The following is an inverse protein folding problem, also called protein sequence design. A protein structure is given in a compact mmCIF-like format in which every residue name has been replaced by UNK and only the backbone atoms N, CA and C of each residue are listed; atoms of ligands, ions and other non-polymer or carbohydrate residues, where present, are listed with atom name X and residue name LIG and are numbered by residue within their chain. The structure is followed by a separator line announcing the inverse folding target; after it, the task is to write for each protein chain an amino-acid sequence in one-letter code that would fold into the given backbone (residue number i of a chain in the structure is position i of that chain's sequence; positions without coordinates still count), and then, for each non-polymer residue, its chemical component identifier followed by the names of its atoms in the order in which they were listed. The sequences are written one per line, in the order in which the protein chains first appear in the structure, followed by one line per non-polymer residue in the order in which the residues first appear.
data_IF_453350568759
#
_entry.id   IF_453350568759
#
_cell.length_a   1.000
_cell.length_b   1.000
_cell.length_c   1.000
_cell.angle_alpha   90.00
_cell.angle_beta   90.00
_cell.angle_gamma   90.00
#
_symmetry.space_group_name_H-M   'P 1'
#
loop_
_entity.id
_entity.type
_entity.pdbx_description
1 polymer ?
#
# COMPACT_ATOMS: atom_id res chain seq x y z
N UNK A 1 -18.41 8.80 19.18
CA UNK A 1 -16.77 8.64 19.59
C UNK A 1 -16.17 7.17 18.69
N UNK A 2 -15.95 7.01 17.27
CA UNK A 2 -15.45 5.96 17.47
C UNK A 2 -13.95 5.54 16.77
N UNK A 3 -13.60 5.04 17.83
CA UNK A 3 -11.42 4.94 17.68
C UNK A 3 -10.98 3.87 17.32
N UNK A 4 -10.18 4.13 16.08
CA UNK A 4 -9.73 2.66 15.52
C UNK A 4 -8.38 3.20 15.96
N UNK A 5 -7.93 1.94 16.27
CA UNK A 5 -6.54 1.93 15.88
C UNK A 5 -5.73 1.18 15.12
N UNK A 6 -4.54 2.04 13.87
CA UNK A 6 -4.08 1.23 12.68
C UNK A 6 -2.66 1.18 13.02
N UNK A 7 -2.46 -0.11 12.05
CA UNK A 7 -0.94 -0.26 12.30
C UNK A 7 0.08 -0.18 10.49
N UNK A 8 0.77 0.35 10.48
CA UNK A 8 1.80 -0.07 9.25
C UNK A 8 2.98 -0.83 9.78
N UNK A 9 3.12 -1.87 8.65
CA UNK A 9 4.35 -2.78 9.46
C UNK A 9 5.62 -2.49 8.56
N UNK A 10 6.95 -3.06 8.92
CA UNK A 10 7.65 -2.51 8.05
C UNK A 10 9.09 -3.35 8.27
N UNK A 11 9.19 -4.51 6.84
CA UNK A 11 9.84 -5.45 6.56
C UNK A 11 10.79 -5.65 6.25
N UNK A 12 11.69 -6.59 6.04
CA UNK A 12 12.53 -7.20 4.65
C UNK A 12 11.65 -7.88 4.49
N UNK A 13 12.13 -8.37 2.75
CA UNK A 13 11.30 -9.37 1.63
C UNK A 13 12.45 -10.20 1.31
N UNK A 14 12.12 -11.52 1.42
CA UNK A 14 13.34 -12.62 0.39
C UNK A 14 12.79 -13.38 -0.73
N UNK A 15 13.36 -14.10 -0.93
CA UNK A 15 12.97 -14.77 -2.44
C UNK A 15 12.19 -16.05 -1.63
N UNK A 16 12.15 -16.41 -0.60
CA UNK A 16 11.10 -17.08 -0.12
C UNK A 16 9.90 -16.65 0.92
N UNK A 17 9.00 -17.16 -0.17
CA UNK A 17 7.16 -16.62 -0.27
C UNK A 17 6.78 -17.22 1.47
N UNK A 18 7.48 -18.51 2.23
CA UNK A 18 6.61 -18.96 3.24
C UNK A 18 7.29 -18.00 4.32
N UNK A 19 8.68 -17.91 4.46
CA UNK A 19 9.68 -17.07 5.57
C UNK A 19 8.78 -15.66 5.29
N UNK A 20 8.46 -15.19 4.27
CA UNK A 20 7.95 -13.88 4.04
C UNK A 20 6.41 -13.54 4.60
N UNK A 21 5.68 -14.86 4.20
CA UNK A 21 4.61 -14.91 4.94
C UNK A 21 4.36 -15.16 6.45
N UNK A 22 5.31 -15.90 7.30
CA UNK A 22 5.21 -16.20 8.29
C UNK A 22 6.09 -15.04 9.11
N UNK A 23 7.10 -14.34 8.52
CA UNK A 23 7.36 -13.11 9.37
C UNK A 23 6.46 -11.71 9.86
N UNK A 24 5.54 -11.51 8.30
CA UNK A 24 4.63 -10.90 7.95
C UNK A 24 3.13 -11.26 9.28
N UNK A 25 3.03 -12.65 9.05
CA UNK A 25 2.16 -12.83 10.32
C UNK A 25 2.41 -12.39 11.48
N UNK A 26 3.75 -12.71 12.22
CA UNK A 26 4.54 -12.55 13.62
C UNK A 26 3.88 -10.51 13.37
N UNK A 27 4.67 -9.89 12.27
CA UNK A 27 4.10 -8.38 12.75
C UNK A 27 2.44 -8.45 12.73
N UNK A 28 1.75 -9.03 12.32
CA UNK A 28 0.44 -8.85 12.46
C UNK A 28 -0.28 -9.30 13.84
N UNK A 29 0.55 -9.99 14.46
CA UNK A 29 -0.21 -10.80 15.52
C UNK A 29 0.82 -9.58 16.91
N UNK A 30 1.76 -8.87 16.61
CA UNK A 30 2.07 -7.96 17.32
C UNK A 30 1.33 -6.72 16.91
N UNK A 31 1.02 -6.43 15.99
CA UNK A 31 0.30 -5.23 15.58
C UNK A 31 -1.47 -5.49 16.70
N UNK A 32 -2.04 -6.30 16.53
CA UNK A 32 -3.14 -7.03 17.58
C UNK A 32 -2.81 -6.85 18.63
N UNK A 33 -1.34 -6.94 19.36
CA UNK A 33 -0.94 -6.91 21.08
C UNK A 33 -0.86 -5.47 21.38
N UNK A 34 -0.78 -4.59 20.23
CA UNK A 34 -0.66 -3.28 20.37
C UNK A 34 -1.80 -2.85 20.47
N UNK A 35 -3.04 -3.43 19.78
CA UNK A 35 -4.55 -3.01 19.87
C UNK A 35 -4.76 -2.79 18.31
N UNK A 36 -4.13 -3.13 17.27
CA UNK A 36 -4.93 -2.54 16.10
C UNK A 36 -6.06 -2.98 15.75
N UNK A 37 -6.82 -2.53 14.80
CA UNK A 37 -7.73 -2.98 14.50
C UNK A 37 -7.58 -2.91 12.83
N UNK A 38 -6.43 -2.57 11.95
CA UNK A 38 -6.26 -2.75 10.85
C UNK A 38 -5.14 -2.41 10.61
N UNK A 39 -4.41 -3.60 9.83
CA UNK A 39 -2.70 -3.35 9.36
C UNK A 39 -2.61 -3.32 8.43
N UNK A 40 -1.66 -2.45 7.86
CA UNK A 40 -1.05 -2.29 6.57
C UNK A 40 0.44 -3.12 6.65
N UNK A 41 0.54 -4.46 5.69
CA UNK A 41 1.54 -5.05 5.43
C UNK A 41 2.10 -3.95 4.06
N UNK A 42 3.38 -4.00 3.93
CA UNK A 42 4.41 -3.28 2.07
C UNK A 42 3.60 -4.32 1.39
N UNK A 43 3.81 -3.74 -0.18
CA UNK A 43 3.71 -3.97 -1.02
C UNK A 43 3.84 -5.14 -1.89
N UNK A 44 3.49 -5.96 -2.55
CA UNK A 44 4.05 -7.58 -2.78
C UNK A 44 4.91 -8.26 -1.72
N UNK A 45 4.64 -7.79 -0.25
CA UNK A 45 5.46 -8.46 0.43
C UNK A 45 6.22 -10.32 0.62
N UNK A 46 4.96 -10.53 -0.44
CA UNK A 46 4.71 -12.27 -0.51
C UNK A 46 6.46 -12.68 -1.06
N UNK A 47 6.89 -11.84 -1.88
CA UNK A 47 8.12 -12.25 -2.72
C UNK A 47 9.55 -10.72 -2.43
N UNK A 48 10.35 -11.04 -3.10
CA UNK A 48 11.66 -10.25 -3.25
C UNK A 48 10.85 -9.04 -4.15
N UNK A 49 11.47 -8.26 -4.72
CA UNK A 49 10.43 -7.06 -5.27
C UNK A 49 10.78 -7.44 -7.00
N UNK A 50 10.66 -8.33 -7.86
CA UNK A 50 10.61 -9.09 -8.74
C UNK A 50 10.77 -8.39 -10.33
N UNK A 51 9.90 -6.93 -9.87
CA UNK A 51 9.72 -5.96 -11.02
C UNK A 51 10.90 -5.44 -11.37
N UNK A 52 12.06 -5.65 -10.33
CA UNK A 52 13.60 -5.11 -10.67
C UNK A 52 14.16 -5.48 -12.07
N UNK A 53 13.63 -6.76 -12.83
CA UNK A 53 14.42 -7.24 -13.71
C UNK A 53 12.75 -7.89 -14.67
N UNK A 54 13.54 -8.45 -15.84
CA UNK A 54 12.34 -9.06 -16.91
C UNK A 54 12.60 -10.19 -16.88
N UNK A 55 11.66 -11.08 -16.54
CA UNK A 55 11.83 -12.51 -16.61
C UNK A 55 10.14 -12.64 -16.88
N UNK A 56 10.11 -14.18 -18.00
CA UNK A 56 8.83 -14.10 -18.34
C UNK A 56 8.19 -15.57 -17.36
N UNK A 57 9.19 -16.45 -16.51
CA UNK A 57 9.07 -16.80 -15.85
C UNK A 57 8.40 -16.59 -14.34
N UNK A 58 8.49 -15.85 -14.31
CA UNK A 58 7.93 -15.05 -12.90
C UNK A 58 6.69 -14.38 -13.37
N UNK A 59 5.64 -14.68 -14.72
CA UNK A 59 4.58 -14.71 -14.92
C UNK A 59 3.88 -15.80 -14.09
N UNK A 60 4.06 -16.74 -13.76
CA UNK A 60 4.32 -18.35 -12.67
C UNK A 60 3.81 -17.54 -11.23
N UNK A 61 4.33 -16.42 -10.53
CA UNK A 61 4.18 -16.24 -9.36
C UNK A 61 2.44 -15.43 -8.98
N UNK A 62 2.17 -15.39 -10.25
CA UNK A 62 0.60 -14.80 -10.54
C UNK A 62 -0.51 -16.13 -10.32
N UNK A 63 -1.06 -15.06 -9.37
CA UNK A 63 -2.26 -16.63 -8.58
C UNK A 63 -3.74 -15.72 -8.80
N UNK A 64 -4.82 -16.33 -8.93
CA UNK A 64 -6.24 -16.03 -8.78
C UNK A 64 -6.18 -15.51 -7.47
N UNK A 65 -6.93 -14.63 -6.92
CA UNK A 65 -7.32 -14.35 -5.76
C UNK A 65 -7.29 -15.20 -4.78
N UNK A 66 -8.04 -15.84 -4.55
CA UNK A 66 -8.56 -17.17 -3.59
C UNK A 66 -7.47 -18.78 -3.52
N UNK A 67 -6.74 -18.45 -4.79
CA UNK A 67 -5.74 -19.38 -4.68
C UNK A 67 -4.21 -18.79 -4.62
N UNK A 68 -4.15 -17.26 -4.09
CA UNK A 68 -3.44 -17.04 -4.05
C UNK A 68 -2.86 -17.11 -2.20
N UNK A 69 -1.86 -17.34 -2.08
CA UNK A 69 -1.24 -18.20 -0.72
C UNK A 69 -1.42 -17.11 0.34
N UNK A 70 -0.59 -15.83 0.28
CA UNK A 70 -0.93 -14.81 1.13
C UNK A 70 -2.20 -14.54 1.69
N UNK A 71 -3.00 -14.27 0.10
CA UNK A 71 -4.38 -14.08 0.31
C UNK A 71 -5.22 -14.91 1.61
N UNK A 72 -4.88 -16.09 1.44
CA UNK A 72 -5.26 -17.53 2.08
C UNK A 72 -5.15 -17.24 3.49
N UNK A 73 -3.72 -17.23 3.69
CA UNK A 73 -3.36 -17.51 5.07
C UNK A 73 -3.80 -15.77 5.76
N UNK A 74 -3.90 -15.01 5.36
CA UNK A 74 -4.17 -13.71 5.96
C UNK A 74 -5.75 -13.19 6.35
N UNK A 75 -6.73 -14.39 5.18
CA UNK A 75 -7.72 -14.24 5.85
C UNK A 75 -7.90 -14.59 6.53
N UNK A 76 -7.53 -16.17 6.87
CA UNK A 76 -7.51 -16.91 8.17
C UNK A 76 -6.83 -16.27 9.71
N UNK A 77 -6.18 -15.27 9.72
CA UNK A 77 -5.93 -14.59 10.37
C UNK A 77 -5.87 -13.65 10.75
N UNK A 78 -6.80 -12.77 9.77
CA UNK A 78 -7.70 -11.70 10.19
C UNK A 78 -9.07 -12.23 11.02
N UNK A 79 -9.58 -13.22 10.57
CA UNK A 79 -10.94 -14.06 11.25
C UNK A 79 -10.13 -14.70 12.89
N UNK A 80 -9.13 -14.61 13.12
CA UNK A 80 -8.90 -15.78 14.25
C UNK A 80 -8.45 -14.03 15.31
N UNK A 81 -8.22 -13.20 14.28
CA UNK A 81 -7.32 -12.30 15.10
C UNK A 81 -8.02 -11.27 15.46
N UNK A 82 -9.78 -11.42 14.39
CA UNK A 82 -10.33 -10.03 14.57
C UNK A 82 -10.16 -8.82 13.94
N UNK A 83 -9.45 -8.92 12.96
CA UNK A 83 -8.58 -7.76 12.60
C UNK A 83 -8.65 -7.42 11.41
N UNK A 84 -8.61 -6.28 10.26
CA UNK A 84 -8.81 -6.15 8.99
C UNK A 84 -7.43 -6.05 8.32
N UNK A 85 -6.92 -6.39 7.13
CA UNK A 85 -5.68 -6.85 6.26
C UNK A 85 -6.08 -6.48 5.05
N UNK A 86 -5.51 -4.85 4.74
CA UNK A 86 -5.30 -5.01 2.83
C UNK A 86 -3.73 -5.90 2.61
N UNK A 87 -3.96 -7.06 1.88
CA UNK A 87 -3.45 -7.60 1.41
C UNK A 87 -2.72 -7.75 0.21
N UNK A 88 -1.70 -7.07 0.31
CA UNK A 88 -1.15 -6.91 -1.50
C UNK A 88 -0.17 -8.18 -1.97
N UNK A 89 -0.89 -8.59 -3.51
CA UNK A 89 -0.23 -9.72 -4.41
C UNK A 89 -0.28 -9.40 -5.30
N UNK A 90 0.25 -10.37 -6.36
CA UNK A 90 0.62 -10.77 -7.91
C UNK A 90 -0.69 -11.47 -8.09
N UNK A 91 -2.01 -10.53 -8.50
CA UNK A 91 -3.16 -11.16 -9.13
C UNK A 91 -3.11 -11.84 -10.88
N UNK A 92 -3.68 -12.40 -10.34
CA UNK A 92 -4.10 -13.41 -12.40
C UNK A 92 -5.92 -13.09 -12.39
N UNK A 93 -5.86 -12.55 -13.43
CA UNK A 93 -7.47 -12.82 -13.93
C UNK A 93 -7.87 -13.38 -14.80
N UNK A 94 -7.94 -14.55 -15.17
CA UNK A 94 -7.85 -15.38 -16.54
C UNK A 94 -6.02 -15.07 -17.36
N UNK A 95 -6.44 -14.44 -18.24
CA UNK A 95 -5.29 -13.93 -19.41
C UNK A 95 -4.77 -12.32 -19.02
N UNK A 96 -5.16 -11.75 -17.83
CA UNK A 96 -4.84 -10.30 -17.52
C UNK A 96 -4.08 -10.45 -15.76
N UNK A 97 -2.91 -9.74 -15.42
CA UNK A 97 -2.03 -9.78 -14.61
C UNK A 97 -2.16 -8.58 -14.04
N UNK A 98 -2.12 -8.39 -12.67
CA UNK A 98 -2.30 -7.18 -11.68
C UNK A 98 -1.52 -7.36 -10.71
N UNK A 99 -0.75 -5.77 -9.75
CA UNK A 99 -1.02 -5.40 -9.11
C UNK A 99 -1.83 -5.33 -8.23
N UNK A 100 -2.31 -5.85 -7.25
CA UNK A 100 -3.66 -5.77 -6.40
C UNK A 100 -3.60 -5.84 -5.22
N UNK A 101 -4.46 -5.02 -3.93
CA UNK A 101 -4.92 -5.82 -2.78
C UNK A 101 -6.16 -5.41 -2.75
N UNK A 102 -6.26 -7.27 -2.08
CA UNK A 102 -7.42 -7.88 -1.30
C UNK A 102 -7.71 -7.28 0.08
N UNK A 103 -8.78 -6.52 0.13
CA UNK A 103 -9.01 -5.83 1.71
C UNK A 103 -10.15 -7.01 2.08
N UNK A 104 -9.06 -7.44 3.21
CA UNK A 104 -10.38 -8.69 3.81
C UNK A 104 -10.41 -8.10 5.42
N UNK A 105 -11.66 -8.43 5.49
CA UNK A 105 -12.44 -7.77 7.10
C UNK A 105 -11.81 -8.50 8.25
N UNK A 106 -12.69 -8.27 9.33
CA UNK A 106 -12.07 -8.95 10.43
C UNK A 106 -12.52 -10.35 10.74
N UNK A 107 -13.70 -10.66 10.21
CA UNK A 107 -14.20 -11.73 10.03
C UNK A 107 -13.30 -12.68 9.05
N UNK A 108 -12.67 -12.33 8.14
CA UNK A 108 -12.28 -12.91 7.30
C UNK A 108 -12.45 -12.84 5.91
N UNK A 109 -13.66 -12.18 5.60
CA UNK A 109 -14.38 -12.12 4.19
C UNK A 109 -13.13 -11.15 3.61
N UNK A 110 -13.09 -11.38 2.63
CA UNK A 110 -12.49 -10.54 1.03
C UNK A 110 -13.74 -9.50 0.48
N UNK A 111 -13.93 -8.40 1.36
CA UNK A 111 -14.64 -7.08 0.67
C UNK A 111 -14.47 -6.70 -0.42
N UNK A 112 -13.49 -7.11 -1.22
CA UNK A 112 -13.11 -6.63 -2.91
C UNK A 112 -11.87 -6.52 -3.33
N UNK A 113 -11.15 -6.57 -4.26
CA UNK A 113 -9.89 -6.14 -4.53
C UNK A 113 -10.14 -4.10 -5.11
N UNK A 114 -9.02 -3.66 -4.89
CA UNK A 114 -8.01 -2.78 -5.61
C UNK A 114 -6.78 -3.04 -6.54
N UNK A 115 -7.03 -2.85 -7.22
CA UNK A 115 -6.00 -3.01 -8.80
C UNK A 115 -5.38 -1.42 -8.84
N UNK A 116 -3.75 -1.97 -8.74
CA UNK A 116 -2.99 -0.53 -9.07
C UNK A 116 -3.20 0.40 -9.94
N UNK A 117 -3.55 1.42 -10.05
CA UNK A 117 -4.26 2.08 -11.21
C UNK A 117 -3.19 2.59 -11.91
N UNK A 118 -1.92 3.40 -11.29
CA UNK A 118 -0.77 3.90 -12.06
C UNK A 118 0.28 2.94 -12.43
N UNK A 119 0.88 2.02 -13.33
CA UNK A 119 1.79 1.44 -13.25
C UNK A 119 3.20 2.11 -13.64
N UNK A 120 4.26 2.03 -13.32
CA UNK A 120 5.30 2.86 -13.29
C UNK A 120 6.32 1.67 -14.21
N UNK A 121 6.90 2.41 -14.88
CA UNK A 121 7.93 1.89 -15.53
C UNK A 121 9.45 3.02 -16.10
N UNK A 122 10.19 1.98 -15.34
CA UNK A 122 11.74 2.54 -15.42
C UNK A 122 12.49 2.20 -14.85
N UNK A 123 13.64 2.20 -15.03
CA UNK A 123 15.25 1.23 -14.35
C UNK A 123 14.99 0.58 -13.41
N UNK A 124 14.71 -0.79 -13.00
CA UNK A 124 14.44 -1.44 -11.86
C UNK A 124 12.98 -1.25 -11.39
N UNK A 125 12.60 -0.50 -11.41
CA UNK A 125 10.69 -0.47 -11.38
C UNK A 125 10.04 -0.68 -12.99
N UNK A 126 10.03 -2.16 -13.22
CA UNK A 126 9.96 -2.23 -14.65
C UNK A 126 8.16 -2.66 -14.55
N UNK A 127 7.49 -2.32 -13.74
CA UNK A 127 6.52 -2.91 -13.47
C UNK A 127 5.16 -3.64 -14.70
N UNK A 128 5.57 -2.43 -15.95
CA UNK A 128 4.89 -2.69 -17.04
C UNK A 128 4.71 -3.78 -18.23
N UNK A 129 6.08 -4.36 -17.34
CA UNK A 129 6.51 -6.36 -17.98
C UNK A 129 5.68 -6.74 -17.30
N UNK A 130 4.63 -6.66 -16.21
CA UNK A 130 4.49 -7.69 -15.32
C UNK A 130 2.52 -7.12 -15.29
N UNK A 131 2.53 -6.11 -15.20
CA UNK A 131 1.05 -5.76 -14.60
C UNK A 131 0.36 -4.52 -15.69
N UNK A 132 -0.51 -4.55 -16.24
CA UNK A 132 -1.23 -4.05 -16.73
C UNK A 132 -2.42 -3.12 -15.99
N UNK A 133 -2.40 -1.85 -16.03
CA UNK A 133 -3.25 -0.73 -15.40
C UNK A 133 -5.16 -1.22 -14.62
N UNK A 134 -4.98 -0.96 -13.23
CA UNK A 134 -5.80 -1.40 -12.86
C UNK A 134 -7.49 -1.18 -13.39
N UNK A 135 -8.39 -1.72 -13.51
CA UNK A 135 -9.65 -1.57 -13.79
C UNK A 135 -10.82 -1.32 -13.00
N UNK A 136 -10.41 -1.51 -11.36
CA UNK A 136 -11.12 -1.18 -10.35
C UNK A 136 -11.55 0.45 -10.17
N UNK A 137 -11.16 1.07 -10.57
CA UNK A 137 -11.25 2.50 -10.71
C UNK A 137 -11.12 2.75 -8.69
N UNK A 138 -11.03 3.77 -8.12
CA UNK A 138 -10.23 3.93 -6.86
C UNK A 138 -11.67 3.73 -6.00
N UNK A 139 -11.62 2.67 -5.28
CA UNK A 139 -12.52 2.55 -4.20
C UNK A 139 -12.36 2.64 -2.81
N UNK A 140 -13.27 2.58 -2.05
CA UNK A 140 -13.30 2.67 -0.54
C UNK A 140 -14.04 1.10 0.07
N UNK A 141 -13.17 0.78 0.57
CA UNK A 141 -14.06 -0.83 1.51
C UNK A 141 -14.45 -0.44 2.84
N UNK A 142 -16.22 -0.52 3.25
CA UNK A 142 -16.64 -0.78 4.79
C UNK A 142 -16.12 -1.47 5.25
N UNK A 143 -15.59 -1.91 5.64
CA UNK A 143 -14.51 -2.75 6.72
C UNK A 143 -15.57 -2.61 8.47
N UNK A 144 -15.21 -3.53 9.28
CA UNK A 144 -15.59 -3.58 11.03
C UNK A 144 -15.66 -2.25 11.30
N UNK A 145 -14.29 -1.54 10.98
CA UNK A 145 -13.74 -0.50 12.07
C UNK A 145 -13.82 0.91 11.43
N UNK A 146 -13.96 0.78 10.33
CA UNK A 146 -14.29 2.40 9.25
C UNK A 146 -14.13 2.04 7.64
N UNK A 147 -14.62 3.31 6.97
CA UNK A 147 -14.57 2.62 5.67
C UNK A 147 -12.93 3.19 5.24
N UNK A 148 -12.09 2.10 4.53
CA UNK A 148 -10.52 2.69 3.74
C UNK A 148 -10.82 3.01 3.01
N UNK A 149 -9.81 4.01 1.98
CA UNK A 149 -9.27 3.54 0.38
C UNK A 149 -8.19 3.20 0.52
N UNK A 150 -7.54 2.51 -0.48
CA UNK A 150 -6.30 1.91 -0.86
C UNK A 150 -5.95 2.43 -1.93
N UNK A 151 -4.79 2.98 -1.73
CA UNK A 151 -3.82 3.46 -3.46
C UNK A 151 -2.58 2.30 -3.04
N UNK A 152 -1.96 2.19 -4.34
CA UNK A 152 -1.07 1.20 -3.70
C UNK A 152 0.49 1.79 -5.00
N UNK A 153 1.67 1.70 -3.86
CA UNK A 153 2.88 2.33 -4.04
C UNK A 153 2.37 3.59 -5.06
N UNK A 154 3.31 3.11 -6.35
CA UNK A 154 2.92 4.36 -7.81
C UNK A 154 2.03 5.60 -7.39
N UNK A 155 0.52 5.04 -6.99
CA UNK A 155 -0.74 5.93 -7.46
C UNK A 155 -0.42 6.68 -5.83
N UNK A 156 0.50 6.92 -5.14
CA UNK A 156 0.63 7.90 -3.69
C UNK A 156 1.18 9.40 -4.78
N UNK A 157 1.73 9.05 -5.48
CA UNK A 157 2.34 9.92 -6.55
C UNK A 157 1.58 11.08 -7.08
N UNK A 158 -0.42 10.41 -7.37
CA UNK A 158 -1.28 11.50 -8.11
C UNK A 158 -1.81 11.85 -7.13
N UNK A 159 -2.33 13.07 -6.63
CA UNK A 159 -3.04 13.45 -6.17
C UNK A 159 -4.68 12.92 -6.33
N UNK A 160 -5.21 12.90 -7.25
CA UNK A 160 -5.96 12.52 -7.78
C UNK A 160 -6.56 11.05 -6.90
N UNK A 161 -5.64 10.37 -7.30
CA UNK A 161 -6.07 8.84 -6.15
C UNK A 161 -6.42 9.24 -4.44
N UNK A 162 -5.63 10.05 -4.11
CA UNK A 162 -6.13 10.66 -2.53
C UNK A 162 -7.22 11.15 -2.71
N UNK A 163 -7.44 12.45 -3.75
CA UNK A 163 -8.74 12.91 -4.25
C UNK A 163 -10.18 12.10 -4.37
N UNK A 164 -9.95 11.14 -4.63
CA UNK A 164 -10.75 10.54 -5.34
C UNK A 164 -11.46 9.22 -4.15
N UNK A 165 -10.50 8.75 -3.80
CA UNK A 165 -10.68 8.17 -2.62
C UNK A 165 -11.10 8.76 -1.49
N UNK A 166 -10.99 10.00 -0.92
CA UNK A 166 -11.33 10.90 0.17
C UNK A 166 -13.20 11.14 -0.48
N UNK A 167 -13.24 11.51 -2.05
CA UNK A 167 -14.55 11.64 -2.53
C UNK A 167 -15.77 10.70 -2.30
N UNK A 168 -15.54 9.26 -2.28
CA UNK A 168 -15.62 8.28 -2.48
C UNK A 168 -16.00 7.83 -0.70
N UNK A 169 -14.94 8.59 0.11
CA UNK A 169 -15.88 8.09 1.84
C UNK A 169 -15.02 7.33 2.36
N UNK A 170 -13.41 7.33 1.90
CA UNK A 170 -12.59 6.90 2.72
C UNK A 170 -12.66 8.04 4.32
N UNK A 171 -12.39 7.16 5.41
CA UNK A 171 -11.85 7.56 6.54
C UNK A 171 -10.85 7.59 6.91
N UNK A 172 -9.82 6.57 6.17
CA UNK A 172 -8.63 6.66 6.15
C UNK A 172 -7.72 6.07 4.83
N UNK A 173 -7.01 6.30 4.52
CA UNK A 173 -6.14 5.85 3.29
C UNK A 173 -4.84 5.34 3.57
N UNK A 174 -4.77 4.26 3.37
CA UNK A 174 -3.69 2.97 2.93
C UNK A 174 -2.63 3.09 2.04
N UNK A 175 -1.41 2.81 1.90
CA UNK A 175 -0.31 2.99 0.96
C UNK A 175 0.37 1.63 1.15
N UNK A 176 0.16 0.38 0.46
CA UNK A 176 1.35 -0.52 0.81
C UNK A 176 2.33 0.00 -0.48
N UNK A 177 3.51 0.02 -0.29
CA UNK A 177 4.88 0.49 -1.27
C UNK A 177 6.00 -0.22 -1.32
N UNK A 178 6.62 -0.70 -1.99
CA UNK A 178 8.10 -1.02 -2.47
C UNK A 178 8.62 0.23 -3.16
N UNK A 179 9.33 1.21 -2.26
CA UNK A 179 10.33 2.44 -2.78
C UNK A 179 11.28 2.40 -2.21
N UNK A 180 12.69 2.88 -3.08
CA UNK A 180 13.67 2.58 -2.40
C UNK A 180 14.34 3.50 -3.26
N UNK A 181 15.94 3.33 -3.14
CA UNK A 181 16.83 4.19 -4.04
C UNK A 181 16.56 4.10 -5.62
N UNK A 182 17.09 5.47 -6.04
CA UNK A 182 16.89 5.61 -7.09
C UNK A 182 17.71 5.47 -8.11
N UNK A 183 18.62 4.49 -8.61
CA UNK A 183 19.81 3.86 -9.07
C UNK A 183 20.22 4.96 -10.36
N UNK A 184 19.23 5.45 -10.96
CA UNK A 184 19.33 6.31 -12.50
C UNK A 184 19.44 7.71 -11.63
N UNK A 185 18.13 8.50 -11.19
CA UNK A 185 18.73 9.91 -10.99
C UNK A 185 19.57 10.09 -9.60
N UNK A 186 20.04 9.14 -9.38
CA UNK A 186 21.34 9.64 -8.09
C UNK A 186 20.27 10.49 -6.82
N UNK A 187 19.70 10.23 -6.14
CA UNK A 187 18.71 10.97 -5.24
C UNK A 187 18.12 10.33 -4.84
N UNK A 188 17.96 11.02 -3.01
CA UNK A 188 16.83 10.51 -2.04
C UNK A 188 15.76 11.22 -2.04
N UNK A 189 14.66 9.81 -2.84
CA UNK A 189 13.64 10.61 -3.14
C UNK A 189 12.65 10.28 -1.61
N UNK A 190 13.16 9.57 -0.15
CA UNK A 190 12.61 9.14 0.70
C UNK A 190 11.96 10.62 1.36
N UNK A 191 12.33 11.81 1.31
CA UNK A 191 11.47 13.50 1.71
C UNK A 191 10.91 13.71 0.90
N UNK A 192 10.76 13.43 -0.44
CA UNK A 192 9.99 13.96 -1.07
C UNK A 192 8.38 13.01 -1.20
N UNK A 193 8.81 11.71 -1.57
CA UNK A 193 7.85 10.75 -0.52
C UNK A 193 6.58 11.12 0.20
N UNK A 194 7.62 11.56 1.17
CA UNK A 194 6.82 11.71 2.61
C UNK A 194 5.81 12.91 2.44
N UNK A 195 6.70 14.22 2.15
CA UNK A 195 5.56 15.21 1.72
C UNK A 195 4.86 14.88 0.88
N UNK A 196 4.77 14.55 -0.38
CA UNK A 196 4.04 14.18 -1.21
C UNK A 196 2.37 13.52 -0.66
N UNK A 197 2.73 12.91 0.47
CA UNK A 197 1.75 11.74 0.68
C UNK A 197 0.96 12.85 2.55
N UNK A 198 1.96 14.00 3.04
CA UNK A 198 1.53 14.39 3.88
C UNK A 198 0.77 15.77 3.37
N UNK A 199 0.60 16.03 2.15
CA UNK A 199 0.13 16.74 1.16
C UNK A 199 -1.16 16.52 0.92
N UNK A 200 -1.35 14.95 0.92
CA UNK A 200 -2.41 14.34 0.07
C UNK A 200 -3.32 14.01 1.76
N UNK A 201 -2.98 14.36 2.73
CA UNK A 201 -3.76 14.13 4.12
C UNK A 201 -4.10 15.56 4.49
N UNK A 202 -3.06 16.67 3.86
CA UNK A 202 -3.80 18.09 4.72
C UNK A 202 -4.57 18.61 3.76
N UNK A 203 -4.74 18.09 2.87
CA UNK A 203 -5.76 18.71 1.24
C UNK A 203 -6.96 17.53 1.69
N UNK A 204 -6.94 16.94 1.93
CA UNK A 204 -8.09 15.81 2.18
C UNK A 204 -8.79 15.84 3.69
N UNK A 205 -8.06 16.37 4.31
CA UNK A 205 -8.38 16.34 6.19
C UNK A 205 -8.33 14.94 6.42
N UNK A 206 -7.57 14.09 6.13
CA UNK A 206 -7.82 12.42 6.28
C UNK A 206 -6.56 11.76 7.03
N UNK A 207 -6.26 10.97 8.02
CA UNK A 207 -4.87 9.74 8.14
C UNK A 207 -4.30 9.17 6.87
N UNK A 208 -3.16 9.16 6.67
CA UNK A 208 -2.65 8.15 5.61
C UNK A 208 -1.31 7.49 6.34
N UNK A 209 -1.82 6.13 6.07
CA UNK A 209 -0.92 5.01 6.89
C UNK A 209 -0.08 5.01 5.51
N UNK A 210 1.20 5.02 5.30
CA UNK A 210 2.25 4.34 4.66
C UNK A 210 3.16 3.35 4.77
N UNK A 211 3.07 2.11 4.45
CA UNK A 211 3.95 0.52 4.62
C UNK A 211 4.81 0.67 3.42
N UNK A 212 6.52 0.85 3.74
CA UNK A 212 7.32 0.10 2.96
C UNK A 212 8.31 -0.96 3.72
N UNK A 213 8.75 -1.67 2.76
CA UNK A 213 9.75 -3.01 2.54
C UNK A 213 11.01 -1.79 3.09
N UNK A 214 11.98 -2.78 3.57
CA UNK A 214 13.43 -2.17 4.16
C UNK A 214 14.53 -3.34 3.04
N UNK A 215 15.93 -3.18 3.50
CA UNK A 215 17.08 -3.88 3.09
C UNK A 215 17.45 -3.52 1.63
N UNK A 216 18.32 -4.24 1.53
CA UNK A 216 18.94 -4.62 -0.10
C UNK A 216 18.23 -5.94 -0.83
N UNK A 217 17.79 -5.33 -1.95
CA UNK A 217 17.46 -6.34 -2.87
C UNK A 217 18.10 -7.01 -4.26
N UNK A 218 19.05 -7.72 -4.57
CA UNK A 218 19.97 -8.00 -5.33
C UNK A 218 19.01 -8.71 -6.33
N UNK A 219 19.39 -8.25 -7.99
CA UNK A 219 19.20 -9.36 -8.66
C UNK A 219 20.32 -10.15 -9.24
N UNK A 220 19.89 -11.55 -9.25
CA UNK A 220 21.35 -12.62 -9.56
C UNK A 220 21.09 -13.05 -11.30
N UNK A 221 22.38 -12.09 -11.84
CA UNK A 221 22.54 -12.41 -13.19
C UNK A 221 22.26 -14.21 -13.91
N UNK A 222 21.64 -14.72 -14.77
CA UNK A 222 21.14 -15.47 -15.55
C UNK A 222 20.85 -15.13 -16.86
N UNK A 223 20.75 -16.04 -18.11
CA UNK A 223 20.35 -15.78 -19.26
C UNK A 223 19.04 -15.56 -19.57
N UNK A 224 17.89 -15.83 -18.74
CA UNK A 224 16.59 -15.30 -18.92
C UNK A 224 16.41 -14.48 -18.94
N UNK A 225 17.38 -13.31 -17.98
CA UNK A 225 17.68 -12.01 -17.27
C UNK A 225 18.17 -10.90 -18.40
N UNK A 226 19.35 -12.00 -19.49
CA UNK A 226 19.89 -10.92 -19.83
C UNK A 226 21.53 -10.83 -19.11
N UNK A 227 21.34 -11.55 -17.99
CA UNK A 227 22.68 -11.25 -17.43
C UNK A 227 22.64 -10.06 -16.34
N UNK A 228 21.52 -9.48 -16.28
CA UNK A 228 21.43 -8.22 -15.51
C UNK A 228 22.01 -8.42 -14.03
N UNK A 229 22.62 -7.45 -13.69
CA UNK A 229 23.03 -7.19 -12.26
C UNK A 229 22.71 -5.92 -11.93
N UNK A 230 21.60 -5.52 -10.68
CA UNK A 230 21.12 -4.64 -10.62
C UNK A 230 20.71 -5.16 -8.99
N UNK A 231 20.71 -3.66 -8.32
CA UNK A 231 20.08 -3.86 -6.77
C UNK A 231 19.38 -2.67 -6.45
N UNK A 232 18.26 -2.77 -5.56
CA UNK A 232 17.48 -1.73 -5.06
C UNK A 232 17.96 -2.11 -3.24
N UNK A 233 18.07 -0.73 -2.96
CA UNK A 233 17.51 -0.53 -1.43
C UNK A 233 16.16 -0.18 -0.91
N UNK A 234 16.03 -0.21 -0.34
CA UNK A 234 14.27 -0.18 -0.36
C UNK A 234 14.86 0.61 1.58
N UNK A 235 14.11 1.61 1.20
CA UNK A 235 14.72 2.72 2.15
C UNK A 235 13.67 2.34 3.67
N UNK A 236 12.75 1.86 3.90
CA UNK A 236 11.95 1.74 4.80
C UNK A 236 10.97 3.22 5.17
N UNK A 237 11.19 4.04 6.28
CA UNK A 237 10.71 4.94 6.23
C UNK A 237 9.18 5.25 6.56
N UNK A 238 8.49 3.71 6.75
CA UNK A 238 7.08 3.51 6.82
C UNK A 238 6.21 4.73 7.94
N UNK A 239 5.26 5.53 7.67
CA UNK A 239 4.92 6.34 8.49
C UNK A 239 3.66 6.05 8.82
N UNK A 240 3.04 6.78 9.36
CA UNK A 240 1.51 7.66 9.77
C UNK A 240 1.21 9.35 9.99
N UNK A 241 0.39 9.73 9.55
CA UNK A 241 0.03 11.16 9.32
C UNK A 241 -1.13 11.09 10.36
N UNK A 242 -1.43 12.35 10.65
CA UNK A 242 -2.86 12.51 10.93
C UNK A 242 -3.37 13.35 9.80
N UNK A 243 -4.79 13.66 10.54
CA UNK A 243 -5.54 14.63 9.47
C UNK A 243 -4.93 15.67 9.06
N UNK A 244 -4.12 16.40 9.02
CA UNK A 244 -3.38 17.72 8.86
C UNK A 244 -2.29 17.11 8.49
N UNK A 245 -1.80 16.09 7.70
CA UNK A 245 -0.75 16.21 7.47
C UNK A 245 0.92 15.72 8.51
N UNK A 246 0.51 16.13 9.41
CA UNK A 246 1.83 15.86 10.48
C UNK A 246 1.72 14.64 10.84
N UNK A 247 3.07 14.16 10.36
CA UNK A 247 3.24 12.97 10.94
C UNK A 247 3.70 12.24 12.02
N UNK A 248 2.70 11.58 12.58
CA UNK A 248 2.71 11.45 14.04
C UNK A 248 3.65 9.97 14.82
N UNK A 249 3.74 9.18 13.67
CA UNK A 249 4.60 7.87 13.94
C UNK A 249 5.85 7.89 12.21
N UNK A 250 6.34 7.26 12.79
CA UNK A 250 7.76 7.09 11.75
C UNK A 250 8.48 6.02 12.50
N UNK A 251 8.70 5.30 11.31
CA UNK A 251 10.04 4.02 11.34
C UNK A 251 11.37 4.53 10.47
N UNK A 252 12.59 4.34 11.12
CA UNK A 252 13.99 4.04 10.84
C UNK A 252 14.18 3.67 9.26
N UNK A 253 15.05 3.72 8.65
CA UNK A 253 15.36 3.42 7.05
C UNK A 253 15.45 1.72 6.98
N UNK A 254 16.02 1.54 8.05
CA UNK A 254 16.97 -0.11 8.14
C UNK A 254 16.31 -1.19 9.43
N UNK A 255 15.73 -0.71 9.99
CA UNK A 255 14.69 -1.80 10.99
C UNK A 255 13.22 -2.03 10.99
N UNK A 256 13.22 -3.60 10.86
CA UNK A 256 11.92 -4.13 11.18
C UNK A 256 10.98 -3.47 11.93
N UNK A 257 10.03 -3.23 12.24
CA UNK A 257 9.13 -2.56 12.88
C UNK A 257 7.70 -2.36 12.79
N UNK A 258 6.94 -2.64 13.56
CA UNK A 258 5.21 -1.97 13.45
C UNK A 258 4.89 -0.44 14.53
N UNK A 259 4.21 0.40 13.49
CA UNK A 259 3.89 1.77 13.60
C UNK A 259 2.76 1.35 13.95
N UNK A 260 2.11 1.60 15.19
CA UNK A 260 1.32 1.65 15.77
C UNK A 260 0.41 3.30 16.02
N UNK A 261 -0.87 3.79 15.62
CA UNK A 261 -1.57 5.29 16.12
C UNK A 261 -2.77 5.05 16.14
N UNK A 262 -3.67 5.56 16.90
CA UNK A 262 -4.97 5.80 17.39
C UNK A 262 -6.12 6.96 16.80
N UNK A 263 -6.80 7.00 16.40
CA UNK A 263 -7.72 8.17 15.61
C UNK A 263 -9.30 7.47 16.18
N UNK A 264 -9.60 9.05 16.47
CA UNK A 264 -11.18 9.15 16.59
C UNK A 264 -11.96 9.66 15.00
N UNK A 265 -12.45 8.93 14.55
CA UNK A 265 -12.71 8.65 13.27
C UNK A 265 -14.00 10.14 13.06
N UNK A 266 -15.22 10.30 14.29
CA UNK A 266 -16.04 10.84 14.28
C UNK A 266 -15.23 12.55 14.54
N UNK A 267 -14.10 12.91 15.43
CA UNK A 267 -13.31 14.18 15.72
C UNK A 267 -12.67 14.24 14.08
N UNK A 268 -11.61 13.21 13.12
CA UNK A 268 -11.26 13.16 12.13
C UNK A 268 -12.96 14.33 10.87
N UNK A 269 -13.82 13.63 10.84
CA UNK A 269 -15.09 13.42 10.36
C UNK A 269 -15.19 15.18 10.39
N UNK A 270 -15.50 15.60 11.73
CA UNK A 270 -15.68 17.15 12.19
C UNK A 270 -15.18 18.13 11.93
N UNK A 271 -13.46 17.65 11.97
CA UNK A 271 -12.93 18.40 11.38
C UNK A 271 -12.67 19.09 9.90
N UNK A 272 -13.01 17.98 9.00
CA UNK A 272 -13.19 18.06 7.67
C UNK A 272 -14.24 19.10 7.28
N UNK A 273 -15.45 18.40 8.21
CA UNK A 273 -16.70 19.43 7.60
C UNK A 273 -16.25 20.52 8.25
N UNK A 274 -15.74 21.37 9.26
CA UNK A 274 -15.24 22.52 9.64
C UNK A 274 -14.46 23.15 8.84
N UNK A 275 -13.23 22.31 8.35
CA UNK A 275 -12.66 22.72 7.29
C UNK A 275 -13.32 23.49 5.62
N UNK A 276 -14.33 22.87 5.87
CA UNK A 276 -15.28 23.22 4.55
C UNK A 276 -14.37 22.96 3.04
N UNK A 277 -13.31 22.30 3.11
CA UNK A 277 -12.65 22.06 1.73
C UNK A 277 -13.76 21.62 0.76
N UNK A 278 -14.26 20.34 1.24
CA UNK A 278 -15.45 19.75 0.19
C UNK A 278 -16.22 20.67 -0.27
N UNK A 279 -16.97 21.35 0.36
CA UNK A 279 -17.88 22.17 0.46
C UNK A 279 -18.17 22.98 -0.55
N UNK A 280 -16.84 23.75 -0.23
CA UNK A 280 -16.31 24.84 -1.26
C UNK A 280 -15.69 24.41 -2.68
N UNK A 281 -15.40 22.98 -2.84
CA UNK A 281 -14.87 22.97 -4.48
C UNK A 281 -16.11 22.93 -5.12
N UNK A 282 -14.94 23.29 -6.66
CA UNK A 282 -15.51 23.56 -7.42
C UNK A 282 -15.12 22.61 -8.97
N UNK A 283 -15.96 21.60 -8.97
CA UNK A 283 -15.98 20.70 -10.19
C UNK A 283 -16.33 21.02 -11.43
N UNK A 284 -16.79 22.11 -11.21
CA UNK A 284 -16.99 23.10 -13.15
C UNK A 284 -15.96 23.73 -13.71
N UNK A 285 -14.78 23.88 -12.72
CA UNK A 285 -12.96 24.54 -13.03
C UNK A 285 -12.33 23.39 -13.18
N UNK A 286 -12.59 21.92 -12.86
CA UNK A 286 -11.53 21.29 -12.93
C UNK A 286 -11.17 20.16 -14.05
N UNK A 287 -12.03 20.42 -15.21
CA UNK A 287 -12.17 19.69 -16.43
C UNK A 287 -10.49 19.46 -16.91
N UNK A 288 -9.99 20.77 -16.76
CA UNK A 288 -8.52 20.29 -17.08
C UNK A 288 -7.47 19.11 -16.98
N UNK A 289 -8.25 18.63 -15.62
CA UNK A 289 -7.59 17.52 -14.86
C UNK A 289 -8.36 16.41 -15.56
N UNK A 290 -9.35 16.09 -16.02
CA UNK A 290 -9.84 14.88 -16.88
C UNK A 290 -10.20 15.16 -18.25
N UNK A 291 -9.84 16.10 -18.91
CA UNK A 291 -10.07 16.60 -20.44
C UNK A 291 -8.55 16.79 -21.02
N UNK A 292 -7.81 16.03 -21.76
CA UNK A 292 -6.74 16.33 -22.23
C UNK A 292 -7.09 16.37 -23.68
#
# INVERSE_FOLDING_TARGET
MRKVKVSAVQMKCTTDVWENIANAKKFVRQAKEDGANIVLLPELFERQYFCQERRYDYYNFAKPTLENDAVKHFAKLAKELEIVIPVSFYERDGNRLFNSVAVIDADGEILGLYRKTHIPDDHYYQEKFYFIPGDTGFKTFKTKFGTIGVGICWDQWFPETARALALNGAELIFYPTAIGSEPILECDSMPHWRRCMQGHSAANVIPVIAANRIGREDVTPCDENGNQTSSLVFYGSSFITNETGEIIKSASRDEETVLTAEFDLDEVFENRLGWGIFRDRRPDCYKVITEK
#
